data_IF_121356106395
#
_entry.id   IF_121356106395
#
_cell.length_a   1.000
_cell.length_b   1.000
_cell.length_c   1.000
_cell.angle_alpha   90.00
_cell.angle_beta   90.00
_cell.angle_gamma   90.00
#
_symmetry.space_group_name_H-M   'P 1'
#
loop_
_entity.id
_entity.type
_entity.pdbx_description
1 polymer ?
#
# COMPACT_ATOMS: atom_id res chain seq x y z
N UNK A 1 -48.70 47.58 -12.15
CA UNK A 1 -48.71 46.19 -11.36
C UNK A 1 -47.03 45.67 -12.13
N UNK A 2 -46.45 45.82 -11.09
CA UNK A 2 -44.90 45.37 -11.28
C UNK A 2 -44.69 44.15 -10.32
N UNK A 3 -44.98 42.75 -10.89
CA UNK A 3 -44.67 41.41 -10.67
C UNK A 3 -43.45 41.45 -9.98
N UNK A 4 -42.79 41.65 -8.72
CA UNK A 4 -41.58 41.45 -8.11
C UNK A 4 -41.43 39.87 -8.06
N UNK A 5 -40.70 38.90 -9.43
CA UNK A 5 -40.22 37.70 -8.71
C UNK A 5 -38.94 37.44 -8.21
N UNK A 6 -39.58 36.61 -6.87
CA UNK A 6 -38.61 36.64 -5.80
C UNK A 6 -37.90 35.19 -6.33
N UNK A 7 -37.01 35.39 -6.66
CA UNK A 7 -36.07 34.08 -7.37
C UNK A 7 -35.41 33.26 -5.81
N UNK A 8 -36.18 32.74 -5.35
CA UNK A 8 -35.41 31.77 -4.22
C UNK A 8 -34.64 31.17 -4.66
N UNK A 9 -33.41 31.51 -4.38
CA UNK A 9 -31.97 30.67 -4.40
C UNK A 9 -31.65 29.95 -3.53
N UNK A 10 -32.53 28.73 -3.46
CA UNK A 10 -32.06 27.80 -2.78
C UNK A 10 -30.86 27.54 -2.98
N UNK A 11 -29.77 28.07 -2.60
CA UNK A 11 -28.36 27.24 -2.63
C UNK A 11 -28.74 25.80 -1.96
N UNK A 12 -28.94 24.39 -3.11
CA UNK A 12 -28.69 23.22 -2.74
C UNK A 12 -27.08 23.21 -2.31
N UNK A 13 -26.64 23.44 -0.84
CA UNK A 13 -25.24 22.61 -0.08
C UNK A 13 -25.27 21.07 -0.93
N UNK A 14 -24.82 21.41 -2.17
CA UNK A 14 -24.38 19.77 -2.47
C UNK A 14 -23.00 19.61 -1.65
N UNK A 15 -24.08 18.82 -0.71
CA UNK A 15 -22.83 17.65 0.10
C UNK A 15 -21.86 17.13 -0.71
N UNK A 16 -21.10 17.94 -1.00
CA UNK A 16 -19.72 17.28 -1.60
C UNK A 16 -19.00 16.19 -0.65
N UNK A 17 -19.52 14.68 -0.71
CA UNK A 17 -19.32 13.75 -0.29
C UNK A 17 -18.20 13.70 0.49
N UNK A 18 -17.89 14.20 2.21
CA UNK A 18 -16.97 13.77 2.58
C UNK A 18 -16.28 12.31 2.74
N UNK A 19 -15.67 12.35 1.59
CA UNK A 19 -14.66 10.96 1.77
C UNK A 19 -14.47 10.81 3.11
N UNK A 20 -15.13 10.36 4.12
CA UNK A 20 -14.92 10.59 6.14
C UNK A 20 -14.21 9.15 5.42
N UNK A 21 -12.87 9.68 6.37
CA UNK A 21 -11.35 8.63 6.66
C UNK A 21 -12.20 7.83 7.89
N UNK A 22 -12.11 6.43 7.72
CA UNK A 22 -12.15 5.55 8.99
C UNK A 22 -10.64 5.68 9.73
N UNK A 23 -10.80 5.20 11.03
CA UNK A 23 -9.79 5.28 11.71
C UNK A 23 -8.26 4.54 11.19
N UNK A 24 -7.44 5.18 11.05
CA UNK A 24 -6.22 4.34 10.85
C UNK A 24 -6.01 4.77 9.00
N UNK A 25 -7.39 5.20 8.57
CA UNK A 25 -7.15 5.51 6.97
C UNK A 25 -6.36 6.97 6.85
N UNK A 26 -5.30 6.92 6.08
CA UNK A 26 -4.98 8.47 5.63
C UNK A 26 -5.65 8.56 3.64
N UNK A 27 -5.70 9.91 3.89
CA UNK A 27 -5.61 10.51 2.45
C UNK A 27 -4.28 11.87 2.06
N UNK A 28 -3.70 11.49 0.71
CA UNK A 28 -2.45 12.33 0.72
C UNK A 28 -3.29 14.22 -0.01
N UNK A 29 -2.67 15.31 0.46
CA UNK A 29 -2.90 16.36 0.01
C UNK A 29 -1.98 16.72 -1.31
N UNK A 30 -2.58 16.45 -2.42
CA UNK A 30 -1.26 16.66 -3.40
C UNK A 30 -0.82 18.10 -3.89
N UNK A 31 -1.86 19.13 -3.11
CA UNK A 31 -0.81 20.26 -3.76
C UNK A 31 0.14 20.80 -2.78
N UNK A 32 0.57 19.99 -1.96
CA UNK A 32 1.57 19.70 -0.69
C UNK A 32 3.24 19.32 -1.30
N UNK A 33 3.29 18.95 -2.29
CA UNK A 33 4.40 18.02 -2.59
C UNK A 33 5.50 18.63 -2.59
N UNK A 34 6.60 18.84 -2.36
CA UNK A 34 7.59 19.36 -2.22
C UNK A 34 9.28 18.62 -2.61
N UNK A 35 9.53 19.01 -3.84
CA UNK A 35 10.74 18.29 -3.91
C UNK A 35 12.14 18.76 -3.12
N UNK A 36 12.52 17.76 -2.08
CA UNK A 36 14.02 18.11 -1.07
C UNK A 36 15.41 17.94 -1.52
N UNK A 37 15.89 17.18 -3.07
CA UNK A 37 16.94 17.38 -3.47
C UNK A 37 16.55 16.98 -4.83
N UNK A 38 16.68 17.19 -6.09
CA UNK A 38 16.42 17.18 -7.76
C UNK A 38 17.55 17.51 -8.26
N UNK A 39 17.86 16.31 -8.99
CA UNK A 39 18.97 16.76 -10.27
C UNK A 39 17.91 16.21 -11.80
N UNK A 40 17.38 16.77 -12.32
CA UNK A 40 17.03 16.57 -13.42
C UNK A 40 17.34 16.24 -14.48
N UNK A 41 18.97 16.51 -14.55
CA UNK A 41 20.08 15.88 -15.75
C UNK A 41 20.39 15.02 -15.20
N UNK A 42 20.05 14.12 -14.70
CA UNK A 42 20.30 12.34 -14.73
C UNK A 42 20.01 11.94 -15.51
N UNK A 43 20.65 10.62 -15.83
CA UNK A 43 19.78 9.46 -16.63
C UNK A 43 19.68 8.50 -15.81
N UNK A 44 18.62 7.62 -15.97
CA UNK A 44 17.63 6.52 -15.55
C UNK A 44 18.76 5.45 -15.29
N UNK A 45 18.39 4.51 -13.76
CA UNK A 45 17.35 5.20 -12.79
C UNK A 45 18.00 6.16 -12.02
N UNK A 46 16.93 6.92 -12.28
CA UNK A 46 16.85 8.64 -10.94
C UNK A 46 16.11 8.24 -9.49
N UNK A 47 16.45 8.59 -8.93
CA UNK A 47 15.79 8.85 -7.81
C UNK A 47 15.23 10.30 -7.21
N UNK A 48 13.94 10.30 -6.90
CA UNK A 48 13.24 11.61 -6.32
C UNK A 48 13.45 11.57 -4.94
N UNK A 49 13.42 12.53 -4.35
CA UNK A 49 13.26 12.97 -3.13
C UNK A 49 12.12 13.77 -2.88
N UNK A 50 11.23 13.97 -2.47
CA UNK A 50 10.06 15.11 -1.73
C UNK A 50 9.03 14.72 -0.79
N UNK A 51 8.45 15.60 -0.43
CA UNK A 51 7.69 15.66 1.17
C UNK A 51 6.11 16.06 0.56
N UNK A 52 5.21 15.45 0.99
CA UNK A 52 3.84 15.48 1.14
C UNK A 52 3.29 15.43 2.08
N UNK A 53 2.02 16.35 2.70
CA UNK A 53 1.26 16.61 4.03
C UNK A 53 0.47 14.66 3.56
N UNK A 54 -0.38 14.69 4.59
CA UNK A 54 -1.16 13.99 4.56
C UNK A 54 -2.21 14.23 5.64
N UNK A 55 -3.36 13.82 5.26
CA UNK A 55 -5.11 13.72 5.96
C UNK A 55 -4.79 12.16 7.24
N UNK A 56 -4.92 12.27 8.34
CA UNK A 56 -4.99 10.42 9.12
C UNK A 56 -5.64 11.15 10.10
N UNK A 57 -7.19 9.77 10.34
CA UNK A 57 -7.62 9.67 11.20
C UNK A 57 -7.45 9.01 12.46
N UNK A 58 -6.96 9.61 13.70
CA UNK A 58 -7.04 8.90 14.22
C UNK A 58 -8.53 9.25 15.90
N UNK A 59 -9.50 7.64 16.07
CA UNK A 59 -10.29 8.30 16.87
C UNK A 59 -11.43 9.43 16.05
N UNK A 60 -11.74 10.29 16.58
CA UNK A 60 -12.42 11.30 15.86
C UNK A 60 -11.23 12.43 15.79
N UNK A 61 -9.74 12.40 15.43
CA UNK A 61 -9.42 13.76 15.23
C UNK A 61 -8.55 13.17 14.04
N UNK A 62 -8.64 14.53 13.06
CA UNK A 62 -8.03 14.41 11.94
C UNK A 62 -6.77 14.98 11.82
N UNK A 63 -5.56 14.00 11.96
CA UNK A 63 -3.81 14.74 11.84
C UNK A 63 -3.27 14.82 10.83
N UNK A 64 -2.57 16.21 10.54
CA UNK A 64 -1.89 16.25 9.06
C UNK A 64 -0.63 15.77 9.67
N UNK A 65 0.43 14.76 8.85
CA UNK A 65 1.94 14.31 8.97
C UNK A 65 1.93 14.50 7.54
N UNK A 66 3.62 15.17 7.77
CA UNK A 66 4.19 15.20 6.34
C UNK A 66 5.38 14.19 6.89
N UNK A 67 5.25 13.55 5.12
CA UNK A 67 6.07 12.32 5.02
C UNK A 67 7.29 12.59 3.70
N UNK A 68 8.09 11.67 4.11
CA UNK A 68 9.73 11.81 3.23
C UNK A 68 9.35 10.69 2.11
N UNK A 69 8.95 11.06 0.88
CA UNK A 69 9.08 9.99 0.05
C UNK A 69 10.27 9.51 -1.10
N UNK A 70 10.91 8.13 -0.99
CA UNK A 70 12.05 8.40 -1.52
C UNK A 70 11.64 7.09 -2.97
N UNK A 71 11.57 7.77 -4.30
CA UNK A 71 11.19 6.85 -5.40
C UNK A 71 12.42 7.02 -6.20
N UNK A 72 12.61 5.38 -6.56
CA UNK A 72 13.18 5.04 -7.64
C UNK A 72 12.51 4.73 -8.93
N UNK A 73 13.26 5.49 -10.39
CA UNK A 73 12.03 5.58 -11.13
C UNK A 73 13.58 4.98 -12.47
N UNK A 74 12.66 3.99 -13.01
CA UNK A 74 13.33 3.50 -14.16
C UNK A 74 13.39 3.95 -15.48
N UNK A 75 12.26 4.56 -15.78
CA UNK A 75 11.82 5.03 -17.01
C UNK A 75 10.98 6.35 -16.93
N UNK A 76 10.90 7.16 -18.03
CA UNK A 76 10.33 8.23 -18.25
C UNK A 76 8.41 7.95 -17.87
N UNK A 77 7.66 6.27 -18.21
CA UNK A 77 6.52 5.77 -17.65
C UNK A 77 6.47 6.21 -16.09
N UNK A 78 7.89 5.43 -15.12
CA UNK A 78 7.64 5.22 -14.48
C UNK A 78 7.79 7.08 -13.21
N UNK A 79 8.33 8.09 -14.04
CA UNK A 79 8.44 9.44 -13.50
C UNK A 79 6.98 9.62 -13.80
N UNK A 80 6.25 9.74 -14.45
CA UNK A 80 5.25 9.93 -14.58
C UNK A 80 4.05 9.33 -13.58
N UNK A 81 4.26 8.35 -13.20
CA UNK A 81 3.14 7.43 -12.55
C UNK A 81 3.55 7.23 -10.59
N UNK A 82 4.82 7.29 -10.90
CA UNK A 82 5.44 7.05 -9.06
C UNK A 82 5.70 8.45 -8.46
N UNK A 83 6.27 9.28 -9.22
CA UNK A 83 6.44 10.48 -8.83
C UNK A 83 5.44 11.31 -8.71
N UNK A 84 4.71 10.98 -7.33
CA UNK A 84 3.11 11.47 -6.96
C UNK A 84 3.30 11.04 -5.28
N UNK A 85 2.56 11.41 -4.70
CA UNK A 85 2.59 10.89 -3.42
C UNK A 85 1.99 10.27 -2.97
N UNK A 86 1.58 8.98 -2.20
CA UNK A 86 0.87 8.21 -1.91
C UNK A 86 -0.03 7.77 -2.06
N UNK A 87 -1.09 7.21 -2.65
CA UNK A 87 -2.79 7.13 -2.96
C UNK A 87 -2.86 8.13 -4.06
N UNK A 88 -2.16 9.03 -4.29
CA UNK A 88 -2.49 9.48 -5.99
C UNK A 88 -2.38 8.76 -6.74
N UNK A 89 -3.57 8.69 -7.47
CA UNK A 89 -3.84 8.18 -9.16
C UNK A 89 -3.56 9.07 -10.35
N UNK A 90 -2.69 8.39 -11.28
CA UNK A 90 -2.75 9.24 -12.45
C UNK A 90 -3.26 8.66 -13.73
N UNK A 91 -3.98 9.54 -14.60
CA UNK A 91 -4.30 8.55 -15.58
C UNK A 91 -3.95 8.77 -16.70
N UNK A 92 -3.50 8.06 -17.80
CA UNK A 92 -3.54 8.74 -19.11
C UNK A 92 -3.88 9.12 -20.02
N UNK A 93 -3.69 10.19 -20.39
CA UNK A 93 -4.02 11.26 -21.57
C UNK A 93 -3.75 11.18 -23.38
N UNK A 94 -4.18 11.93 -23.63
CA UNK A 94 -3.69 12.20 -25.39
C UNK A 94 -2.32 12.96 -25.51
N UNK A 95 -1.74 14.20 -24.43
CA UNK A 95 -0.69 14.42 -24.37
C UNK A 95 0.52 13.77 -23.24
N UNK A 96 0.14 12.72 -22.35
CA UNK A 96 0.90 12.37 -21.13
C UNK A 96 -0.05 12.11 -19.86
N UNK A 97 0.28 12.41 -19.08
CA UNK A 97 -0.31 12.25 -17.83
C UNK A 97 -1.13 13.03 -16.92
N UNK A 98 -2.29 12.99 -16.44
CA UNK A 98 -2.96 13.51 -15.77
C UNK A 98 -3.17 13.22 -14.42
N UNK A 99 -3.91 13.93 -13.16
CA UNK A 99 -4.22 13.60 -12.17
C UNK A 99 -5.69 13.10 -12.36
N UNK A 100 -6.05 11.79 -11.76
CA UNK A 100 -7.23 11.50 -11.37
C UNK A 100 -7.89 11.54 -10.61
N UNK A 101 -7.40 10.77 -9.20
CA UNK A 101 -7.95 11.24 -7.88
C UNK A 101 -7.14 10.61 -7.01
N UNK A 102 -7.36 10.71 -5.67
CA UNK A 102 -6.74 10.54 -4.36
C UNK A 102 -7.78 9.34 -4.14
N UNK A 103 -6.71 8.36 -3.47
CA UNK A 103 -7.24 7.02 -3.07
C UNK A 103 -6.98 6.92 -1.59
N UNK A 104 -7.54 6.90 -0.54
CA UNK A 104 -7.96 6.29 0.79
C UNK A 104 -6.82 5.35 1.29
N UNK A 105 -5.99 5.07 1.90
CA UNK A 105 -4.97 3.85 2.40
C UNK A 105 -5.24 3.90 4.03
N UNK A 106 -4.79 2.24 3.82
CA UNK A 106 -4.38 2.08 5.66
C UNK A 106 -3.02 2.42 5.91
N UNK A 107 -2.89 3.25 6.98
CA UNK A 107 -1.47 4.45 7.20
C UNK A 107 -0.21 2.92 7.20
N UNK A 108 -0.21 2.01 7.72
CA UNK A 108 0.57 1.26 7.17
C UNK A 108 1.38 0.49 5.92
N UNK A 109 0.17 0.91 4.58
CA UNK A 109 0.16 0.60 3.27
C UNK A 109 1.33 0.86 2.96
N UNK A 110 1.16 2.46 3.26
CA UNK A 110 2.42 3.55 2.28
C UNK A 110 3.75 3.24 2.83
N UNK A 111 4.16 2.79 3.53
CA UNK A 111 5.59 2.27 4.04
C UNK A 111 6.33 3.75 4.56
N UNK A 112 5.57 4.58 4.53
CA UNK A 112 6.50 6.38 4.65
C UNK A 112 6.75 6.10 6.44
N UNK A 113 7.87 6.38 6.63
CA UNK A 113 8.52 6.48 7.99
C UNK A 113 7.39 7.10 8.97
N UNK A 114 7.15 8.34 9.07
CA UNK A 114 6.33 9.47 9.57
C UNK A 114 5.19 9.17 9.58
N UNK A 115 4.25 8.46 8.78
CA UNK A 115 2.97 8.06 8.89
C UNK A 115 2.70 6.88 10.05
N UNK A 116 3.59 5.52 9.56
CA UNK A 116 4.02 4.62 10.41
C UNK A 116 3.99 5.13 11.87
N UNK A 117 4.93 5.85 12.15
CA UNK A 117 5.36 6.18 13.34
C UNK A 117 4.51 7.15 14.07
N UNK A 118 3.76 8.14 13.23
CA UNK A 118 2.43 8.39 13.84
C UNK A 118 1.59 7.48 14.34
N UNK A 119 0.86 6.41 13.07
CA UNK A 119 -0.16 5.44 13.39
C UNK A 119 0.25 4.86 14.94
N UNK A 120 1.91 4.08 15.11
CA UNK A 120 1.95 3.65 16.54
C UNK A 120 2.03 4.34 17.38
N UNK A 121 2.41 5.80 17.63
CA UNK A 121 2.18 5.89 18.45
C UNK A 121 0.64 7.26 18.97
N UNK A 122 -0.37 6.67 17.99
CA UNK A 122 -1.80 6.80 18.21
C UNK A 122 -2.17 5.79 18.97
N UNK A 123 -1.59 4.88 18.97
CA UNK A 123 -1.81 3.13 19.44
C UNK A 123 -2.96 2.27 18.29
N UNK A 124 -2.64 3.07 17.00
CA UNK A 124 -3.68 2.31 16.02
C UNK A 124 -3.00 0.60 15.42
N UNK A 125 -3.62 -0.27 15.80
CA UNK A 125 -3.47 -1.52 15.60
C UNK A 125 -3.04 -1.97 14.49
N UNK A 126 -2.14 -2.97 14.41
CA UNK A 126 -1.58 -3.60 12.85
C UNK A 126 -3.09 -4.40 12.04
N UNK A 127 -3.60 -5.13 13.45
CA UNK A 127 -5.01 -5.79 12.60
C UNK A 127 -6.26 -5.08 12.86
N UNK A 128 -5.99 -3.50 12.94
CA UNK A 128 -7.56 -2.82 12.71
C UNK A 128 -8.27 -3.01 11.99
N UNK A 129 -9.73 -2.67 12.04
CA UNK A 129 -10.81 -3.04 10.62
C UNK A 129 -10.11 -2.31 9.11
N UNK A 130 -9.53 -1.04 9.08
CA UNK A 130 -8.74 -0.61 8.14
C UNK A 130 -8.12 -1.37 7.42
N UNK A 131 -7.63 -2.67 8.09
CA UNK A 131 -6.35 -3.35 7.55
C UNK A 131 -6.70 -4.16 6.76
N UNK A 132 -8.36 -4.82 6.92
CA UNK A 132 -8.86 -5.97 6.67
C UNK A 132 -8.70 -6.47 4.89
N UNK A 133 -9.12 -5.58 4.40
CA UNK A 133 -8.72 -5.28 2.79
C UNK A 133 -7.29 -5.90 2.08
N UNK A 134 -6.08 -5.42 3.07
CA UNK A 134 -5.02 -6.15 2.77
C UNK A 134 -4.67 -7.41 3.35
N UNK A 135 -5.08 -7.98 4.26
CA UNK A 135 -5.52 -9.14 4.70
C UNK A 135 -6.48 -9.52 3.23
N UNK A 136 -7.36 -9.36 3.12
CA UNK A 136 -8.00 -10.39 1.95
C UNK A 136 -7.38 -10.47 0.46
N UNK A 137 -6.75 -9.43 0.13
CA UNK A 137 -6.01 -9.08 -0.79
C UNK A 137 -4.38 -10.12 -0.52
N UNK A 138 -3.76 -10.16 0.87
CA UNK A 138 -2.82 -10.99 0.90
C UNK A 138 -3.47 -12.79 0.86
N UNK A 139 -4.78 -13.18 1.10
CA UNK A 139 -5.39 -14.24 1.14
C UNK A 139 -5.99 -14.87 0.12
N UNK A 140 -6.36 -13.97 -0.75
CA UNK A 140 -6.66 -13.65 -2.18
C UNK A 140 -5.40 -14.24 -3.04
N UNK A 141 -4.03 -13.40 -2.95
CA UNK A 141 -2.91 -13.87 -3.56
C UNK A 141 -2.48 -15.14 -3.32
N UNK A 142 -2.45 -15.42 -1.85
CA UNK A 142 -1.98 -16.71 -1.56
C UNK A 142 -2.91 -17.73 -2.59
N UNK A 143 -3.89 -17.72 -2.63
CA UNK A 143 -4.60 -18.76 -3.43
C UNK A 143 -5.01 -18.63 -4.46
N UNK A 144 -4.54 -17.63 -5.59
CA UNK A 144 -4.45 -17.39 -6.89
C UNK A 144 -3.10 -18.23 -6.91
N UNK A 145 -1.87 -18.18 -6.36
CA UNK A 145 -0.97 -18.69 -6.71
C UNK A 145 -0.78 -20.38 -6.18
N UNK A 146 -1.10 -20.80 -5.12
CA UNK A 146 -1.15 -21.71 -4.74
C UNK A 146 -0.90 -23.70 -5.35
N UNK A 147 -2.33 -22.75 -6.39
CA UNK A 147 -2.93 -24.41 -7.88
C UNK A 147 -1.31 -24.61 -8.32
N UNK A 148 -0.50 -23.25 -8.74
CA UNK A 148 0.66 -23.08 -9.71
C UNK A 148 1.70 -23.67 -9.09
N UNK A 149 2.16 -23.70 -7.48
CA UNK A 149 2.95 -24.46 -6.95
C UNK A 149 2.54 -25.94 -6.66
N UNK A 150 1.83 -26.04 -6.52
CA UNK A 150 1.21 -27.40 -6.52
C UNK A 150 1.40 -28.18 -8.10
N UNK A 151 1.42 -27.79 -8.70
CA UNK A 151 1.22 -28.05 -10.03
C UNK A 151 3.04 -28.35 -10.07
N UNK A 152 3.85 -27.25 -10.03
CA UNK A 152 5.12 -27.62 -9.98
C UNK A 152 5.85 -28.63 -9.04
N UNK A 153 4.95 -28.83 -7.76
CA UNK A 153 5.79 -29.84 -6.61
C UNK A 153 5.58 -31.23 -7.32
N UNK A 154 4.77 -31.83 -8.21
CA UNK A 154 4.49 -33.09 -8.86
C UNK A 154 5.25 -33.34 -9.41
N UNK A 155 6.46 -32.76 -10.01
CA UNK A 155 7.41 -33.52 -10.73
C UNK A 155 8.56 -34.72 -9.99
N UNK A 156 9.02 -35.43 -10.44
CA UNK A 156 10.19 -36.32 -10.08
C UNK A 156 11.74 -35.57 -9.51
N UNK A 157 11.48 -34.33 -10.03
CA UNK A 157 13.06 -33.75 -9.82
C UNK A 157 13.05 -32.73 -8.48
N UNK A 158 14.91 -32.59 -8.19
CA UNK A 158 15.01 -32.24 -6.99
C UNK A 158 14.02 -30.57 -6.68
N UNK A 159 14.49 -30.10 -7.64
CA UNK A 159 13.61 -28.75 -7.75
C UNK A 159 12.51 -28.56 -7.36
N UNK A 160 11.21 -29.97 -7.29
CA UNK A 160 9.84 -30.20 -7.00
C UNK A 160 9.72 -29.69 -5.59
N UNK A 161 10.61 -30.54 -5.08
CA UNK A 161 10.36 -30.55 -3.50
C UNK A 161 10.48 -29.37 -2.67
N UNK A 162 11.15 -28.28 -3.17
CA UNK A 162 11.02 -26.67 -3.27
C UNK A 162 9.56 -26.01 -2.90
N UNK A 163 9.08 -26.33 -4.05
CA UNK A 163 7.52 -26.11 -4.20
C UNK A 163 6.92 -26.86 -3.44
N UNK A 164 7.10 -27.73 -3.31
CA UNK A 164 6.47 -29.15 -2.27
C UNK A 164 6.40 -28.38 -0.85
N UNK A 165 7.21 -27.67 -0.11
CA UNK A 165 7.59 -27.17 0.82
C UNK A 165 6.89 -25.57 1.21
N UNK A 166 6.70 -25.44 0.01
CA UNK A 166 6.05 -23.84 -0.21
C UNK A 166 4.72 -24.08 0.13
N UNK A 167 4.10 -25.05 -0.65
CA UNK A 167 3.03 -25.43 -1.09
C UNK A 167 2.47 -25.96 0.60
N UNK A 168 2.95 -26.22 1.25
CA UNK A 168 2.84 -26.89 3.14
C UNK A 168 2.70 -25.48 3.67
N UNK A 169 3.53 -24.41 3.90
CA UNK A 169 3.75 -23.44 4.43
C UNK A 169 2.40 -22.34 4.02
N UNK A 170 2.42 -22.26 2.73
CA UNK A 170 0.78 -21.61 2.35
C UNK A 170 -0.38 -22.03 2.80
N UNK A 171 -0.59 -23.39 2.71
CA UNK A 171 -1.48 -24.05 2.86
C UNK A 171 -2.52 -24.03 4.18
N UNK A 172 -1.21 -23.91 5.22
CA UNK A 172 -1.27 -23.50 6.97
C UNK A 172 -1.11 -22.20 7.10
N UNK A 173 -0.71 -21.12 6.60
CA UNK A 173 -1.27 -20.19 6.35
C UNK A 173 -2.21 -19.94 6.24
N UNK A 174 -3.03 -20.04 5.45
CA UNK A 174 -4.26 -20.19 4.41
C UNK A 174 -5.77 -20.96 5.66
N UNK A 175 -5.07 -21.68 6.01
CA UNK A 175 -5.65 -22.11 7.06
C UNK A 175 -6.27 -21.28 8.51
N UNK A 176 -4.79 -20.41 8.58
CA UNK A 176 -5.13 -19.66 10.15
C UNK A 176 -5.81 -18.30 9.41
N UNK A 177 -5.05 -17.82 8.40
CA UNK A 177 -5.87 -16.39 8.46
C UNK A 177 -7.31 -16.66 7.37
N UNK A 178 -7.66 -15.17 7.72
CA UNK A 178 -7.55 -14.08 8.17
C UNK A 178 -7.47 -13.88 10.38
N UNK A 179 -8.10 -14.95 10.69
CA UNK A 179 -8.29 -15.11 12.45
C UNK A 179 -6.73 -15.25 13.28
N UNK A 180 -6.07 -16.09 12.91
CA UNK A 180 -4.95 -15.98 13.18
C UNK A 180 -3.22 -15.80 12.55
N UNK A 181 -2.80 -14.61 13.43
CA UNK A 181 -1.82 -13.54 12.40
C UNK A 181 -0.22 -14.13 13.01
N UNK A 182 -0.07 -14.48 14.09
CA UNK A 182 1.10 -15.07 14.48
C UNK A 182 2.51 -15.85 13.83
N UNK A 183 1.71 -16.89 12.68
CA UNK A 183 2.56 -17.38 11.84
C UNK A 183 3.22 -16.95 10.76
N UNK A 184 2.36 -15.97 10.69
CA UNK A 184 2.17 -14.90 8.81
C UNK A 184 3.38 -13.48 10.03
N UNK A 185 2.95 -13.32 11.20
CA UNK A 185 4.07 -12.39 11.79
C UNK A 185 5.80 -13.13 11.75
N UNK A 186 5.61 -14.34 12.32
CA UNK A 186 6.60 -15.13 12.48
C UNK A 186 7.65 -14.82 11.20
N UNK A 187 6.85 -15.10 10.07
CA UNK A 187 7.60 -15.29 8.90
C UNK A 187 8.13 -13.99 8.60
N UNK A 188 7.47 -12.80 8.71
CA UNK A 188 7.89 -11.65 8.30
C UNK A 188 8.64 -11.26 8.65
N UNK A 189 8.84 -11.92 10.33
CA UNK A 189 10.33 -10.96 10.61
C UNK A 189 11.35 -11.90 10.31
N UNK A 190 11.00 -13.33 9.87
CA UNK A 190 11.85 -13.41 8.82
C UNK A 190 12.90 -13.49 7.80
N UNK A 191 12.36 -12.29 7.06
CA UNK A 191 12.16 -11.45 5.98
C UNK A 191 13.45 -10.36 6.38
N UNK A 192 13.72 -9.89 7.32
CA UNK A 192 14.39 -9.19 7.61
C UNK A 192 15.57 -9.32 7.71
N UNK A 193 16.04 -11.17 8.48
CA UNK A 193 17.08 -11.76 8.95
C UNK A 193 17.75 -12.71 7.80
N UNK A 194 16.87 -12.69 6.44
CA UNK A 194 17.46 -14.06 5.60
C UNK A 194 17.96 -13.58 4.69
N UNK A 195 18.78 -14.28 3.92
CA UNK A 195 19.10 -13.65 2.72
C UNK A 195 18.50 -14.67 1.70
N UNK A 196 17.53 -14.33 0.75
CA UNK A 196 16.43 -14.61 0.34
C UNK A 196 16.90 -15.08 -1.38
N UNK A 197 17.90 -15.19 -1.56
CA UNK A 197 18.39 -15.69 -2.87
C UNK A 197 18.71 -16.80 -3.14
N UNK A 198 18.67 -17.73 -2.02
CA UNK A 198 18.45 -19.09 -2.44
C UNK A 198 17.02 -19.62 -2.34
N UNK A 199 16.67 -20.82 -3.08
CA UNK A 199 15.71 -21.44 -3.81
C UNK A 199 15.21 -22.44 -2.63
N UNK A 200 14.92 -22.30 -1.91
CA UNK A 200 14.53 -23.12 -0.72
C UNK A 200 12.58 -22.99 -0.90
N UNK A 201 12.20 -23.46 -0.21
CA UNK A 201 10.71 -23.44 -0.27
C UNK A 201 10.20 -22.39 1.05
N UNK A 202 10.85 -22.15 1.89
CA UNK A 202 10.69 -20.97 2.80
C UNK A 202 11.19 -19.67 1.83
N UNK A 203 12.05 -19.65 1.28
CA UNK A 203 12.13 -18.41 0.29
C UNK A 203 10.98 -18.17 -0.63
N UNK A 204 10.90 -19.58 -1.18
CA UNK A 204 9.40 -18.80 -1.99
C UNK A 204 8.94 -17.60 -1.23
N UNK A 205 8.31 -18.65 -0.29
CA UNK A 205 7.19 -17.98 0.40
C UNK A 205 7.24 -16.54 1.02
N UNK A 206 8.43 -16.44 1.78
CA UNK A 206 8.98 -15.07 2.39
C UNK A 206 9.36 -14.23 0.89
N UNK A 207 9.48 -14.56 -0.36
CA UNK A 207 9.48 -13.61 -0.93
C UNK A 207 7.86 -12.55 -1.71
N UNK A 208 7.33 -13.87 -1.67
CA UNK A 208 5.28 -13.95 -1.86
C UNK A 208 5.46 -12.90 -0.49
N UNK A 209 5.72 -13.10 0.45
CA UNK A 209 4.92 -12.12 1.29
C UNK A 209 5.72 -10.84 1.35
N UNK A 210 7.07 -10.89 1.51
CA UNK A 210 8.06 -9.53 1.63
C UNK A 210 7.00 -8.63 0.25
N UNK A 211 6.68 -9.24 -0.56
CA UNK A 211 5.48 -7.71 -1.57
C UNK A 211 3.84 -7.88 -0.73
N UNK A 212 3.48 -8.94 -0.72
CA UNK A 212 1.84 -9.02 -0.69
C UNK A 212 1.53 -8.66 1.14
N UNK A 213 2.51 -8.98 1.94
CA UNK A 213 2.25 -8.45 3.27
C UNK A 213 3.02 -7.28 3.88
N UNK A 214 3.67 -6.26 2.69
CA UNK A 214 4.84 -5.44 3.01
C UNK A 214 4.14 -4.33 4.13
N UNK A 215 3.01 -4.31 4.20
CA UNK A 215 2.34 -3.43 4.83
C UNK A 215 2.61 -3.72 6.24
N UNK A 216 2.94 -4.85 6.57
CA UNK A 216 2.62 -6.00 8.18
C UNK A 216 3.90 -5.95 8.44
N UNK A 217 4.91 -5.73 7.47
CA UNK A 217 6.27 -5.54 7.72
C UNK A 217 6.70 -3.93 8.38
N UNK A 218 6.27 -3.14 7.52
CA UNK A 218 6.33 -1.60 7.63
C UNK A 218 5.86 -1.33 9.13
N UNK A 219 5.62 -2.02 9.84
CA UNK A 219 4.65 -1.86 11.54
C UNK A 219 6.40 -2.69 12.34
N UNK A 220 5.94 -3.98 12.44
CA UNK A 220 6.92 -5.23 12.69
C UNK A 220 8.89 -4.08 12.76
#
# INVERSE_FOLDING_TARGET
>A
MKSILFFLFIFSLSSFGSNILKEGECVALPGTKKYVDFDSSTNYPKTYQFTCEFECLSGSEVSKVEALHRVVVKSLLDEARNVVCYGVRVKKVSWGYDFDRVEKFFLYEAGLLEITSWGRDEGIDLNHSSSNYLMDKLVKTLNEILPSFKIASQSNVESARVFGEAVEIMEDLLNELPNKTERLDQLLLKVKSTDLSSHTGLNLVLRILSSSAKWRLNYL
#
